data_IF_504991404001
#
_entry.id   IF_504991404001
#
_cell.length_a   1.000
_cell.length_b   1.000
_cell.length_c   1.000
_cell.angle_alpha   90.00
_cell.angle_beta   90.00
_cell.angle_gamma   90.00
#
_symmetry.space_group_name_H-M   'P 1'
#
loop_
_entity.id
_entity.type
_entity.pdbx_description
1 polymer ?
#
# COMPACT_ATOMS: atom_id res chain seq x y z
N UNK A 1 25.69 -21.14 9.89
CA UNK A 1 25.74 -19.93 10.54
C UNK A 1 26.85 -18.94 9.21
N UNK A 2 25.63 -18.39 8.44
CA UNK A 2 25.73 -17.85 7.18
C UNK A 2 24.96 -16.42 7.19
N UNK A 3 24.32 -16.15 8.18
CA UNK A 3 23.56 -14.86 8.49
C UNK A 3 23.92 -14.46 9.85
N UNK A 4 24.64 -14.30 10.42
CA UNK A 4 25.03 -13.84 11.84
C UNK A 4 25.93 -12.81 11.84
N UNK A 5 26.33 -12.51 10.34
CA UNK A 5 26.96 -11.17 9.74
C UNK A 5 26.63 -11.32 8.18
N UNK A 6 25.54 -10.40 8.07
CA UNK A 6 25.10 -10.65 6.74
C UNK A 6 26.35 -9.48 5.84
N UNK A 7 27.19 -8.60 6.27
CA UNK A 7 28.28 -7.96 5.76
C UNK A 7 29.95 -8.18 5.54
N UNK A 8 29.76 -9.61 5.37
CA UNK A 8 31.46 -10.28 5.37
C UNK A 8 31.33 -10.33 3.64
N UNK A 9 32.11 -11.36 3.40
CA UNK A 9 32.87 -11.74 2.19
C UNK A 9 32.23 -12.97 1.99
N UNK A 10 31.05 -13.63 2.50
CA UNK A 10 30.50 -14.73 2.02
C UNK A 10 29.91 -14.83 1.09
N UNK A 11 29.55 -16.23 0.15
CA UNK A 11 28.68 -15.89 -0.64
C UNK A 11 27.40 -15.09 -0.81
N UNK A 12 26.56 -15.70 0.06
CA UNK A 12 25.23 -15.24 0.55
C UNK A 12 25.30 -13.92 1.52
N UNK A 13 26.61 -13.60 1.14
CA UNK A 13 26.48 -11.46 2.06
C UNK A 13 25.51 -10.88 0.88
N UNK A 14 25.67 -9.62 1.53
CA UNK A 14 25.15 -8.22 0.67
C UNK A 14 26.71 -7.89 0.00
N UNK A 15 26.28 -7.52 -1.06
CA UNK A 15 27.25 -6.89 -2.25
C UNK A 15 27.01 -5.74 -1.91
N UNK A 16 27.66 -4.93 -0.68
CA UNK A 16 27.97 -3.31 -0.23
C UNK A 16 28.47 -2.34 -0.85
N UNK A 17 29.76 -3.01 -1.71
CA UNK A 17 30.48 -2.43 -2.38
C UNK A 17 29.73 -2.02 -3.84
N UNK A 18 28.82 -3.42 -4.67
CA UNK A 18 28.38 -2.64 -5.50
C UNK A 18 26.68 -1.81 -5.12
N UNK A 19 26.54 -1.80 -4.11
CA UNK A 19 25.47 -0.67 -4.17
C UNK A 19 25.95 0.82 -3.44
N UNK A 20 27.21 0.92 -3.00
CA UNK A 20 28.06 1.80 -2.91
C UNK A 20 28.14 2.85 -4.36
N UNK A 21 28.64 1.97 -5.56
CA UNK A 21 29.02 2.22 -6.99
C UNK A 21 27.94 2.72 -7.25
N UNK A 22 26.47 1.91 -7.23
CA UNK A 22 25.61 1.95 -7.87
C UNK A 22 24.51 3.36 -7.50
N UNK A 23 25.06 3.38 -5.64
CA UNK A 23 23.73 4.51 -5.14
C UNK A 23 24.95 5.63 -5.74
N UNK A 24 25.96 5.84 -5.23
CA UNK A 24 26.81 6.72 -6.20
C UNK A 24 26.58 7.56 -7.18
N UNK A 25 26.54 6.71 -8.48
CA UNK A 25 26.31 6.55 -9.64
C UNK A 25 25.18 7.32 -10.40
N UNK A 26 24.00 6.47 -9.57
CA UNK A 26 22.61 6.89 -9.99
C UNK A 26 22.06 8.67 -9.06
N UNK A 27 22.73 9.14 -7.87
CA UNK A 27 22.67 10.07 -7.43
C UNK A 27 22.73 11.04 -8.02
N UNK A 28 24.39 10.87 -8.68
CA UNK A 28 25.32 11.40 -9.53
C UNK A 28 24.57 11.71 -10.71
N UNK A 29 23.94 11.03 -11.79
CA UNK A 29 23.26 10.63 -12.50
C UNK A 29 22.01 11.27 -12.62
N UNK A 30 21.22 11.67 -11.42
CA UNK A 30 20.10 12.02 -11.37
C UNK A 30 19.92 13.55 -10.85
N UNK A 31 21.37 13.96 -10.16
CA UNK A 31 21.75 15.41 -9.80
C UNK A 31 22.07 16.05 -11.29
N UNK A 32 22.72 15.70 -12.24
CA UNK A 32 22.91 16.12 -13.76
C UNK A 32 22.00 16.55 -14.55
N UNK A 33 20.89 15.33 -14.03
CA UNK A 33 20.18 15.70 -14.75
C UNK A 33 19.04 16.69 -14.69
N UNK A 34 19.75 17.20 -13.32
CA UNK A 34 18.60 18.45 -12.65
C UNK A 34 17.66 19.55 -13.79
N UNK A 35 16.38 19.68 -13.41
CA UNK A 35 15.78 20.70 -14.50
C UNK A 35 15.88 20.07 -15.96
N UNK A 36 16.05 19.39 -16.38
CA UNK A 36 15.90 18.99 -18.11
C UNK A 36 14.76 17.66 -17.88
N UNK A 37 13.56 17.89 -17.86
CA UNK A 37 12.36 17.52 -18.24
C UNK A 37 12.35 16.51 -19.57
N UNK A 38 12.49 15.91 -19.80
CA UNK A 38 11.93 15.24 -21.80
C UNK A 38 11.04 16.12 -22.12
N UNK A 39 10.60 16.55 -23.25
CA UNK A 39 9.50 17.78 -24.32
C UNK A 39 8.33 16.44 -23.60
N UNK A 40 7.12 17.65 -23.43
CA UNK A 40 6.16 16.97 -23.53
C UNK A 40 5.23 16.43 -24.44
N UNK A 41 5.06 15.52 -24.59
CA UNK A 41 4.48 14.95 -25.69
C UNK A 41 2.89 13.64 -25.40
N UNK A 42 1.80 14.06 -26.66
CA UNK A 42 0.52 13.49 -26.29
C UNK A 42 1.57 11.69 -26.28
N UNK A 43 0.47 10.85 -25.66
CA UNK A 43 0.93 9.81 -25.62
C UNK A 43 0.30 8.70 -26.42
N UNK A 44 0.61 7.87 -27.11
CA UNK A 44 -0.05 6.73 -27.73
C UNK A 44 -1.52 6.41 -27.77
N UNK A 45 -2.54 6.94 -26.37
CA UNK A 45 -3.30 6.65 -25.48
C UNK A 45 -4.42 8.14 -25.56
N UNK A 46 -3.54 8.98 -25.57
CA UNK A 46 -4.13 10.79 -25.32
C UNK A 46 -5.96 10.70 -26.40
N UNK A 47 -6.20 9.82 -26.99
CA UNK A 47 -7.65 10.39 -27.63
C UNK A 47 -8.32 8.72 -27.20
N UNK A 48 -7.57 7.75 -26.22
CA UNK A 48 -8.59 6.77 -26.23
C UNK A 48 -9.40 6.79 -24.87
N UNK A 49 -11.09 6.65 -24.72
CA UNK A 49 -11.30 6.49 -23.48
C UNK A 49 -11.08 5.75 -22.72
N UNK A 50 -10.54 4.26 -22.92
CA UNK A 50 -9.81 3.61 -22.04
C UNK A 50 -8.62 3.26 -22.79
N UNK A 51 -7.49 2.88 -21.52
CA UNK A 51 -6.54 2.63 -22.16
C UNK A 51 -5.86 0.82 -22.42
N UNK A 52 -5.57 0.82 -23.41
CA UNK A 52 -5.77 -0.82 -23.81
C UNK A 52 -4.35 -1.39 -24.00
N UNK A 53 -3.24 -1.54 -22.81
CA UNK A 53 -1.96 -2.14 -23.26
C UNK A 53 -2.21 -3.35 -23.84
N UNK A 54 -0.48 -3.37 -24.70
CA UNK A 54 -0.55 -4.73 -25.53
C UNK A 54 0.21 -5.84 -24.37
N UNK A 55 -0.19 -6.67 -25.10
CA UNK A 55 0.42 -8.38 -24.35
C UNK A 55 0.99 -8.90 -24.98
N UNK A 56 2.05 -9.59 -24.64
CA UNK A 56 2.66 -10.78 -25.29
C UNK A 56 1.43 -11.65 -25.55
N UNK A 57 1.69 -13.13 -26.20
CA UNK A 57 0.92 -14.18 -26.37
C UNK A 57 0.83 -14.60 -25.58
N UNK A 58 2.30 -15.26 -24.78
CA UNK A 58 1.96 -16.12 -23.29
C UNK A 58 1.10 -15.23 -22.25
N UNK A 59 1.01 -14.33 -21.80
CA UNK A 59 0.38 -13.14 -20.98
C UNK A 59 -0.85 -12.65 -21.26
N UNK A 60 -1.26 -12.73 -22.47
CA UNK A 60 -2.97 -12.73 -23.08
C UNK A 60 -3.46 -13.69 -22.34
N UNK A 61 -2.51 -15.02 -22.24
CA UNK A 61 -3.41 -15.91 -21.75
C UNK A 61 -3.51 -16.62 -20.29
N UNK A 62 -2.77 -15.76 -19.68
CA UNK A 62 -3.07 -15.01 -18.24
C UNK A 62 -4.65 -14.59 -17.70
N UNK A 63 -5.09 -15.23 -16.93
CA UNK A 63 -6.55 -14.51 -16.21
C UNK A 63 -5.96 -13.50 -15.70
N UNK A 64 -7.18 -12.44 -16.53
CA UNK A 64 -6.90 -11.01 -15.47
C UNK A 64 -8.16 -11.31 -14.60
N UNK A 65 -7.61 -11.27 -13.47
CA UNK A 65 -9.21 -11.13 -11.63
C UNK A 65 -8.99 -9.66 -11.62
N UNK A 66 -9.91 -8.97 -12.34
CA UNK A 66 -9.76 -7.34 -11.69
C UNK A 66 -10.69 -7.55 -10.14
N UNK A 67 -9.53 -6.87 -8.92
CA UNK A 67 -10.09 -6.86 -7.58
C UNK A 67 -10.84 -5.69 -7.65
N UNK A 68 -12.29 -6.10 -7.05
CA UNK A 68 -13.25 -5.31 -7.19
C UNK A 68 -13.53 -5.33 -5.52
N UNK A 69 -13.08 -5.50 -4.57
CA UNK A 69 -13.34 -5.53 -3.44
C UNK A 69 -14.36 -7.04 -2.96
N UNK A 70 -14.20 -7.19 -1.42
CA UNK A 70 -14.85 -7.92 -0.98
C UNK A 70 -16.54 -7.68 -0.62
N UNK A 71 -16.80 -6.86 -0.40
CA UNK A 71 -18.06 -6.20 -0.17
C UNK A 71 -18.70 -5.50 -1.62
N UNK A 72 -17.80 -5.80 -2.83
CA UNK A 72 -18.51 -5.04 -3.61
C UNK A 72 -20.16 -5.63 -4.73
N UNK A 73 -20.27 -6.41 -4.07
CA UNK A 73 -21.36 -6.99 -4.67
C UNK A 73 -22.44 -6.78 -3.72
N UNK A 74 -22.79 -6.30 -2.42
CA UNK A 74 -23.81 -6.00 -1.38
C UNK A 74 -24.71 -5.06 -2.12
N UNK A 75 -25.65 -6.14 -3.04
CA UNK A 75 -26.62 -5.57 -3.79
C UNK A 75 -27.54 -5.15 -2.32
N UNK A 76 -28.20 -3.95 -2.26
CA UNK A 76 -29.29 -4.06 -1.41
C UNK A 76 -30.63 -5.11 -2.34
N UNK A 77 -30.52 -5.91 -2.24
CA UNK A 77 -31.91 -6.90 -2.37
C UNK A 77 -33.30 -5.87 -2.39
N UNK A 78 -34.03 -5.42 -3.18
CA UNK A 78 -34.92 -4.59 -2.95
C UNK A 78 -36.17 -5.48 -2.68
N UNK A 79 -36.16 -7.14 -2.49
CA UNK A 79 -36.89 -8.24 -1.58
C UNK A 79 -35.95 -8.91 -0.55
N UNK A 80 -35.17 -8.20 0.15
CA UNK A 80 -34.43 -8.28 1.53
C UNK A 80 -34.27 -10.17 1.72
N UNK A 81 -33.56 -10.93 1.68
CA UNK A 81 -33.17 -11.58 2.36
C UNK A 81 -32.74 -11.31 3.82
N UNK A 82 -33.88 -12.00 4.81
CA UNK A 82 -33.17 -11.34 6.19
C UNK A 82 -31.79 -11.88 6.40
N UNK A 83 -30.83 -10.47 6.50
CA UNK A 83 -29.79 -10.81 6.89
C UNK A 83 -29.88 -10.45 8.41
N UNK A 84 -29.85 -10.74 9.24
CA UNK A 84 -29.68 -10.68 10.93
C UNK A 84 -29.38 -9.42 11.07
N UNK A 85 -29.87 -7.99 11.03
CA UNK A 85 -29.23 -6.77 11.27
C UNK A 85 -28.25 -7.14 12.31
N UNK A 86 -26.90 -6.96 11.91
CA UNK A 86 -25.90 -6.96 13.15
C UNK A 86 -25.65 -5.84 13.77
N UNK A 87 -26.37 -6.19 15.04
CA UNK A 87 -26.31 -4.83 15.78
C UNK A 87 -25.08 -5.16 16.69
N UNK A 88 -24.71 -4.07 16.32
CA UNK A 88 -22.90 -3.55 17.25
C UNK A 88 -23.39 -3.33 18.39
N UNK A 89 -23.10 -4.48 19.69
CA UNK A 89 -23.70 -3.98 21.32
C UNK A 89 -21.93 -3.74 21.71
N UNK A 90 -21.69 -2.54 22.32
CA UNK A 90 -20.99 -2.08 23.12
C UNK A 90 -20.58 -3.61 24.15
N UNK A 91 -19.37 -3.69 24.38
CA UNK A 91 -18.47 -4.97 25.20
C UNK A 91 -19.43 -4.36 26.57
N UNK A 92 -20.04 -5.45 27.50
CA UNK A 92 -20.07 -5.17 28.51
C UNK A 92 -19.06 -4.25 29.87
N UNK A 93 -17.85 -5.02 29.14
CA UNK A 93 -16.46 -4.64 30.06
C UNK A 93 -16.23 -3.31 29.62
N UNK A 94 -16.76 -1.92 28.94
CA UNK A 94 -16.85 -0.50 28.84
C UNK A 94 -17.62 -0.21 29.93
N UNK A 95 -18.67 -0.34 30.16
CA UNK A 95 -19.47 -0.37 31.28
C UNK A 95 -18.73 0.08 32.82
N UNK A 96 -17.92 -1.11 32.57
CA UNK A 96 -16.80 -0.99 34.34
C UNK A 96 -16.20 0.39 33.98
N UNK A 97 -15.50 0.48 33.07
CA UNK A 97 -15.04 1.83 32.51
C UNK A 97 -15.09 2.79 32.91
N UNK A 98 -16.59 2.96 32.00
CA UNK A 98 -17.13 4.39 32.49
C UNK A 98 -17.77 4.49 33.87
N UNK A 99 -18.12 3.91 34.40
CA UNK A 99 -18.36 4.02 35.87
C UNK A 99 -17.20 3.58 36.70
N UNK A 100 -16.40 3.60 36.10
CA UNK A 100 -15.08 3.75 37.28
C UNK A 100 -14.41 5.19 37.14
N UNK A 101 -15.48 6.57 36.87
CA UNK A 101 -14.93 7.69 37.17
C UNK A 101 -15.61 7.99 38.18
N UNK A 102 -15.16 7.81 39.23
CA UNK A 102 -14.80 8.82 39.90
C UNK A 102 -13.76 10.35 39.55
N UNK A 103 -14.22 11.50 40.10
CA UNK A 103 -13.74 12.62 39.23
C UNK A 103 -12.33 12.78 39.66
N UNK A 104 -11.26 12.20 39.27
CA UNK A 104 -10.10 11.90 38.97
C UNK A 104 -9.50 13.52 38.77
N UNK A 105 -8.31 14.59 39.47
CA UNK A 105 -8.30 15.65 39.00
C UNK A 105 -8.11 15.95 38.09
N UNK A 106 -8.67 16.37 37.21
CA UNK A 106 -8.33 17.13 36.04
C UNK A 106 -7.17 17.61 35.81
N UNK A 107 -5.75 16.78 35.16
CA UNK A 107 -4.00 17.38 35.44
C UNK A 107 -4.19 18.83 34.44
N UNK A 108 -3.69 20.05 35.19
CA UNK A 108 -3.31 21.20 34.22
C UNK A 108 -2.86 21.23 32.88
N UNK A 109 -4.43 21.84 32.01
CA UNK A 109 -3.39 22.02 30.92
C UNK A 109 -1.99 22.94 30.69
N UNK A 110 -1.19 22.27 30.39
CA UNK A 110 -0.25 22.93 29.96
C UNK A 110 0.03 23.78 28.80
N UNK A 111 0.31 25.48 29.47
CA UNK A 111 0.11 26.81 28.21
C UNK A 111 1.41 26.45 27.34
#
# INVERSE_FOLDING_TARGET
>A
MALLNPFGEDDDDYDCNFLLDRNLTMSLGCQDAHRDPPEMKKDAFWNMEQAQPLYSWHSALRHINFFMGSAALQEKEEGGMKGEEITMVPHPVNEKYMNRNEPGERRPTVE
#
